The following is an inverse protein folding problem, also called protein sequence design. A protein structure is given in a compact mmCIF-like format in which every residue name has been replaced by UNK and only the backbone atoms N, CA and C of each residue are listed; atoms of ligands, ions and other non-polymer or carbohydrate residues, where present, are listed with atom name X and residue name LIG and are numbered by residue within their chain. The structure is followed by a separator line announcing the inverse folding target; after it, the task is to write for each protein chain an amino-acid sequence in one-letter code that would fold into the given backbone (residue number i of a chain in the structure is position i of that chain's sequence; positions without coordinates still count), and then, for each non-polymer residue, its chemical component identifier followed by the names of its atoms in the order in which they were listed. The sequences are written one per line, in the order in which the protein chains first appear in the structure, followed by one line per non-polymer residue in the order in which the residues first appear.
data_IF_636262999643
#
_entry.id   IF_636262999643
#
_cell.length_a   1.000
_cell.length_b   1.000
_cell.length_c   1.000
_cell.angle_alpha   90.00
_cell.angle_beta   90.00
_cell.angle_gamma   90.00
#
_symmetry.space_group_name_H-M   'P 1'
#
loop_
_entity.id
_entity.type
_entity.pdbx_description
1 polymer ?
#
# COMPACT_ATOMS: atom_id res chain seq x y z
N UNK A 1 23.58 15.16 8.54
CA UNK A 1 22.53 14.18 9.56
C UNK A 1 20.85 14.58 9.68
N UNK A 2 20.60 15.83 9.14
CA UNK A 2 19.35 16.43 9.34
C UNK A 2 18.34 15.65 7.87
N UNK A 3 19.20 15.23 6.69
CA UNK A 3 18.16 15.02 5.35
C UNK A 3 17.72 13.06 6.32
N UNK A 4 18.38 12.95 6.35
CA UNK A 4 18.76 11.05 6.82
C UNK A 4 17.60 11.18 8.25
N UNK A 5 17.24 12.19 8.86
CA UNK A 5 16.38 11.95 9.81
C UNK A 5 14.90 12.40 9.26
N UNK A 6 14.80 13.44 8.26
CA UNK A 6 13.59 13.67 7.45
C UNK A 6 13.92 12.47 6.39
N UNK A 7 14.05 11.84 6.28
CA UNK A 7 13.73 10.48 5.52
C UNK A 7 13.32 9.33 6.35
N UNK A 8 13.79 9.25 7.83
CA UNK A 8 13.16 8.38 8.49
C UNK A 8 11.82 8.69 8.93
N UNK A 9 11.76 9.62 9.13
CA UNK A 9 10.42 10.16 9.99
C UNK A 9 9.59 10.16 9.00
N UNK A 10 9.60 10.65 7.47
CA UNK A 10 8.79 10.13 6.34
C UNK A 10 8.07 8.55 6.12
N UNK A 11 9.58 8.13 6.42
CA UNK A 11 9.48 6.13 6.37
C UNK A 11 8.41 6.24 7.48
N UNK A 12 8.80 6.28 8.83
CA UNK A 12 8.05 5.39 9.85
C UNK A 12 6.17 6.39 9.79
N UNK A 13 6.17 7.56 9.11
CA UNK A 13 4.96 8.72 9.32
C UNK A 13 3.99 7.68 8.08
N UNK A 14 4.61 7.24 6.84
CA UNK A 14 4.29 6.50 6.54
C UNK A 14 3.78 5.30 6.34
N UNK A 15 4.49 4.49 7.17
CA UNK A 15 4.21 3.18 7.38
C UNK A 15 2.87 3.02 8.88
N UNK A 16 3.33 3.73 9.79
CA UNK A 16 2.14 3.91 10.28
C UNK A 16 0.64 4.86 10.23
N UNK A 17 0.95 5.25 8.87
CA UNK A 17 -0.70 5.54 7.69
C UNK A 17 -0.94 4.50 7.30
N UNK A 18 -0.20 3.52 6.32
CA UNK A 18 -0.32 2.36 5.64
C UNK A 18 -0.99 1.34 6.55
N UNK A 19 -0.48 1.28 7.93
CA UNK A 19 -0.59 0.38 8.90
C UNK A 19 -2.11 0.59 9.30
N UNK A 20 -2.35 1.64 9.49
CA UNK A 20 -3.82 2.24 9.72
C UNK A 20 -4.45 2.06 8.49
N UNK A 21 -4.78 2.20 7.79
CA UNK A 21 -5.45 1.65 5.95
C UNK A 21 -5.36 0.48 5.92
N UNK A 22 -4.26 -0.35 6.04
CA UNK A 22 -4.43 -1.67 5.46
C UNK A 22 -4.91 -2.87 6.81
N UNK A 23 -4.69 -2.42 8.07
CA UNK A 23 -4.67 -3.03 9.39
C UNK A 23 -6.87 -2.61 9.57
N UNK A 24 -6.79 -1.57 9.72
CA UNK A 24 -8.19 -1.41 9.52
C UNK A 24 -8.97 -1.03 8.42
N UNK A 25 -9.34 -1.74 7.40
CA UNK A 25 -9.49 -1.76 5.87
C UNK A 25 -11.20 -1.30 6.34
N UNK A 26 -11.87 -1.41 7.10
CA UNK A 26 -13.35 -1.71 7.31
C UNK A 26 -13.66 -0.64 8.38
N UNK A 27 -12.62 -0.09 8.92
CA UNK A 27 -12.82 1.32 9.71
C UNK A 27 -12.91 2.08 8.37
N UNK A 28 -13.83 3.43 8.51
CA UNK A 28 -13.84 4.37 7.95
C UNK A 28 -11.99 5.47 8.35
N UNK A 29 -11.53 5.37 6.93
CA UNK A 29 -10.19 5.91 7.73
C UNK A 29 -10.43 7.00 7.53
N UNK A 30 -11.61 7.69 7.02
CA UNK A 30 -12.07 9.77 6.54
C UNK A 30 -13.13 9.56 6.55
N UNK A 31 -13.85 10.76 7.14
CA UNK A 31 -15.43 10.82 7.31
C UNK A 31 -15.22 11.78 6.47
N UNK A 32 -15.85 12.44 5.27
CA UNK A 32 -16.11 13.58 4.67
C UNK A 32 -17.51 13.81 4.57
N UNK A 33 -18.03 14.45 5.20
CA UNK A 33 -19.80 14.82 5.25
C UNK A 33 -20.42 13.20 5.47
N UNK A 34 -21.42 12.53 4.56
CA UNK A 34 -21.80 11.11 4.55
C UNK A 34 -20.83 10.15 3.71
N UNK A 35 -19.77 10.45 3.52
CA UNK A 35 -18.65 10.09 2.52
C UNK A 35 -18.24 8.59 3.52
N UNK A 36 -18.21 7.38 3.52
CA UNK A 36 -17.32 6.70 4.03
C UNK A 36 -16.50 5.86 3.10
N UNK A 37 -15.20 5.74 3.66
CA UNK A 37 -14.23 5.05 2.24
C UNK A 37 -14.30 3.74 3.06
N UNK A 38 -14.84 2.80 3.02
CA UNK A 38 -14.21 1.07 3.42
C UNK A 38 -13.40 0.92 2.41
N UNK A 39 -12.19 0.43 2.67
CA UNK A 39 -11.47 -0.72 1.77
C UNK A 39 -11.98 -1.70 2.02
N UNK A 40 -13.21 -2.32 2.66
CA UNK A 40 -13.62 -3.58 3.32
C UNK A 40 -13.49 -4.84 2.71
N UNK A 41 -12.61 -5.71 2.76
CA UNK A 41 -13.29 -7.09 2.54
C UNK A 41 -14.15 -7.85 3.54
N UNK A 42 -14.71 -9.10 3.33
CA UNK A 42 -15.73 -10.01 4.17
C UNK A 42 -15.18 -10.00 5.26
N UNK A 43 -15.92 -9.49 6.55
CA UNK A 43 -15.17 -10.43 7.97
C UNK A 43 -15.38 -11.57 8.67
N UNK A 44 -16.22 -12.19 8.00
CA UNK A 44 -16.72 -13.73 7.80
C UNK A 44 -16.28 -14.52 6.89
N UNK A 45 -15.37 -15.68 7.14
CA UNK A 45 -15.37 -16.79 6.59
C UNK A 45 -13.41 -17.27 6.68
N UNK A 46 -13.35 -18.34 6.31
CA UNK A 46 -12.02 -19.13 6.15
C UNK A 46 -10.85 -18.51 5.79
N UNK A 47 -10.52 -18.33 6.48
CA UNK A 47 -8.41 -18.08 5.83
C UNK A 47 -8.74 -18.56 4.26
N UNK A 48 -7.89 -17.15 3.88
CA UNK A 48 -7.84 -17.97 2.33
C UNK A 48 -6.43 -17.35 2.03
N UNK A 49 -5.81 -19.28 2.04
CA UNK A 49 -4.85 -19.90 2.03
C UNK A 49 -3.87 -20.57 0.42
N UNK A 50 -5.02 -20.28 -0.33
CA UNK A 50 -4.63 -20.38 -1.89
C UNK A 50 -4.38 -19.00 -2.66
N UNK A 51 -3.39 -19.02 -3.01
CA UNK A 51 -3.04 -18.13 -3.92
C UNK A 51 -3.92 -17.89 -5.58
N UNK A 52 -4.34 -16.53 -5.40
CA UNK A 52 -5.05 -15.93 -6.62
C UNK A 52 -6.73 -16.13 -6.59
N UNK A 53 -7.02 -16.98 -5.37
CA UNK A 53 -8.37 -17.44 -4.45
C UNK A 53 -9.17 -15.84 -5.25
N UNK A 54 -8.81 -14.69 -4.45
CA UNK A 54 -9.30 -13.68 -4.25
C UNK A 54 -8.85 -12.97 -5.36
N UNK A 55 -7.60 -12.84 -6.08
CA UNK A 55 -7.25 -12.15 -6.99
C UNK A 55 -7.84 -12.52 -8.55
N UNK A 56 -8.14 -13.84 -8.95
CA UNK A 56 -8.56 -14.72 -9.98
C UNK A 56 -10.31 -14.00 -10.26
N UNK A 57 -10.91 -13.72 -9.50
CA UNK A 57 -12.52 -13.73 -9.63
C UNK A 57 -12.68 -12.22 -9.61
N UNK A 58 -11.61 -11.40 -8.84
CA UNK A 58 -11.47 -10.05 -9.38
C UNK A 58 -11.40 -9.47 -10.89
N UNK A 59 -10.16 -10.12 -11.53
CA UNK A 59 -9.50 -10.00 -12.98
C UNK A 59 -10.45 -10.38 -13.75
N UNK A 60 -11.42 -11.82 -13.33
CA UNK A 60 -12.49 -11.62 -14.39
C UNK A 60 -13.71 -11.15 -14.41
N UNK A 61 -13.85 -9.93 -13.14
CA UNK A 61 -14.67 -9.09 -13.48
C UNK A 61 -16.08 -9.48 -12.01
N UNK A 62 -15.87 -10.62 -11.30
CA UNK A 62 -16.76 -10.84 -10.31
C UNK A 62 -16.70 -10.03 -9.05
N UNK A 63 -17.46 -9.18 -9.03
CA UNK A 63 -17.73 -8.41 -7.97
C UNK A 63 -17.63 -6.74 -8.88
N UNK A 64 -17.28 -6.28 -10.05
CA UNK A 64 -17.51 -5.47 -10.70
C UNK A 64 -15.87 -5.25 -10.68
N UNK A 65 -15.90 -4.47 -11.92
CA UNK A 65 -13.93 -4.85 -12.92
C UNK A 65 -13.31 -3.16 -11.42
N UNK A 66 -14.16 -2.52 -11.30
CA UNK A 66 -13.94 -1.23 -10.47
C UNK A 66 -13.45 -1.56 -9.00
N UNK A 67 -14.28 -2.58 -8.18
CA UNK A 67 -14.48 -2.91 -7.00
C UNK A 67 -13.17 -3.78 -7.22
N UNK A 68 -13.12 -4.70 -7.72
CA UNK A 68 -11.85 -5.58 -8.52
C UNK A 68 -10.52 -4.91 -8.10
N UNK A 69 -10.27 -4.01 -9.20
CA UNK A 69 -9.20 -2.86 -9.69
C UNK A 69 -8.78 -1.94 -8.62
N UNK A 70 -9.68 -1.38 -7.68
CA UNK A 70 -9.36 -0.83 -6.11
C UNK A 70 -8.82 -1.85 -5.44
N UNK A 71 -9.28 -2.35 -5.05
CA UNK A 71 -8.66 -3.49 -3.96
C UNK A 71 -7.44 -4.54 -4.46
N UNK A 72 -7.61 -4.62 -5.95
CA UNK A 72 -5.62 -5.24 -6.06
C UNK A 72 -5.12 -4.16 -6.38
N UNK A 73 -4.98 -3.00 -7.24
CA UNK A 73 -4.68 -1.70 -7.38
C UNK A 73 -4.16 -1.27 -6.06
N UNK A 74 -5.27 -0.96 -5.05
CA UNK A 74 -4.90 -0.60 -3.59
C UNK A 74 -4.02 -1.16 -2.60
N UNK A 75 -3.71 -2.60 -3.03
CA UNK A 75 -2.70 -3.00 -2.15
C UNK A 75 -1.70 -2.89 -2.48
N UNK A 76 -1.29 -2.65 -4.08
CA UNK A 76 -0.19 -2.58 -4.74
C UNK A 76 0.56 -1.12 -4.71
N UNK A 77 -0.48 -0.35 -5.14
CA UNK A 77 0.00 1.28 -5.16
C UNK A 77 0.18 1.73 -3.80
N UNK A 78 -0.73 1.33 -2.42
CA UNK A 78 0.15 2.09 -0.96
C UNK A 78 1.30 1.50 -0.44
N UNK A 79 1.55 0.20 -1.38
CA UNK A 79 3.29 -0.36 -1.21
C UNK A 79 4.48 0.13 -1.82
N UNK A 80 4.19 0.78 -3.50
CA UNK A 80 5.19 1.22 -3.78
C UNK A 80 6.18 2.07 -3.28
N UNK A 81 5.19 3.01 -2.30
CA UNK A 81 6.22 4.05 -1.38
C UNK A 81 7.07 3.64 -0.40
N UNK A 82 7.05 2.35 -0.10
CA UNK A 82 7.48 1.85 0.82
C UNK A 82 8.88 0.81 0.05
N UNK A 83 8.88 0.69 -0.95
CA UNK A 83 9.27 -0.30 -1.51
C UNK A 83 10.75 0.75 -2.18
N UNK A 84 10.27 1.66 -2.64
CA UNK A 84 11.11 3.15 -2.52
C UNK A 84 12.20 4.04 -2.10
N UNK A 85 11.16 3.96 -0.14
CA UNK A 85 11.90 4.53 1.02
C UNK A 85 12.65 3.89 1.39
N UNK A 86 12.44 2.42 2.15
CA UNK A 86 13.17 1.57 2.40
C UNK A 86 14.96 1.79 1.49
N UNK A 87 15.09 1.13 0.47
CA UNK A 87 16.59 1.58 -0.06
C UNK A 87 16.96 2.49 0.12
N UNK A 88 15.92 3.52 0.29
CA UNK A 88 16.30 5.15 -0.09
C UNK A 88 16.96 5.72 1.53
N UNK A 89 16.33 4.89 2.43
CA UNK A 89 16.72 5.76 3.83
C UNK A 89 18.03 4.58 4.20
N UNK A 90 18.20 3.26 4.00
CA UNK A 90 19.06 1.99 4.12
C UNK A 90 19.70 2.14 2.93
N UNK A 91 20.56 1.89 2.87
CA UNK A 91 21.18 2.06 1.25
C UNK A 91 22.32 0.91 0.97
N UNK A 92 21.91 -0.03 2.06
CA UNK A 92 23.13 -1.48 2.07
C UNK A 92 21.86 -2.38 1.94
N UNK A 93 20.34 -2.30 1.76
CA UNK A 93 19.25 -3.33 1.41
C UNK A 93 19.36 -3.43 0.23
N UNK A 94 19.10 -4.93 -0.30
CA UNK A 94 19.44 -5.12 -1.85
C UNK A 94 17.74 -5.58 -1.69
N UNK A 95 17.32 -6.40 -2.99
CA UNK A 95 16.14 -6.41 -3.24
C UNK A 95 15.60 -7.47 -2.81
N UNK A 96 16.60 -8.63 -2.54
CA UNK A 96 16.16 -9.92 -1.04
C UNK A 96 16.22 -9.27 -0.30
N UNK A 97 16.50 -8.77 0.30
CA UNK A 97 16.13 -8.31 2.10
C UNK A 97 14.68 -7.00 1.92
N UNK A 98 14.65 -6.38 0.79
CA UNK A 98 13.06 -5.55 0.60
C UNK A 98 12.30 -6.59 0.45
N UNK A 99 12.24 -7.31 -0.22
CA UNK A 99 10.91 -8.52 -0.15
C UNK A 99 10.93 -9.32 0.65
N UNK A 100 11.77 -9.76 1.27
CA UNK A 100 11.81 -10.82 2.50
C UNK A 100 10.89 -9.54 3.56
N UNK A 101 11.40 -8.33 4.08
CA UNK A 101 11.06 -7.48 4.79
C UNK A 101 9.45 -6.88 4.29
N UNK A 102 9.19 -6.96 2.95
CA UNK A 102 7.77 -7.10 2.68
C UNK A 102 6.73 -8.25 2.79
N UNK A 103 7.29 -9.46 2.65
CA UNK A 103 6.60 -10.50 2.90
C UNK A 103 6.24 -10.64 4.38
N UNK A 104 7.23 -10.39 5.28
CA UNK A 104 7.01 -10.18 6.91
C UNK A 104 5.83 -9.14 7.27
N UNK A 105 6.56 -8.56 6.70
CA UNK A 105 5.02 -6.73 7.20
C UNK A 105 3.72 -7.68 6.59
N UNK A 106 3.47 -7.99 5.60
CA UNK A 106 1.92 -8.55 4.94
C UNK A 106 1.74 -9.37 5.49
N UNK A 107 2.65 -10.37 5.82
CA UNK A 107 2.18 -11.59 6.89
C UNK A 107 1.61 -11.16 8.00
N UNK A 108 2.48 -9.93 8.36
CA UNK A 108 2.21 -9.25 10.29
C UNK A 108 1.20 -8.57 10.41
N UNK A 109 0.55 -7.48 8.95
CA UNK A 109 -0.62 -7.09 8.98
C UNK A 109 -1.77 -7.93 8.40
N UNK A 110 -1.69 -9.23 8.24
CA UNK A 110 -3.17 -10.22 8.00
C UNK A 110 -3.05 -10.45 9.13
N UNK A 111 -2.28 -10.88 9.99
CA UNK A 111 -2.20 -11.93 11.46
C UNK A 111 -2.65 -10.56 12.36
N UNK A 112 -2.59 -9.46 12.19
CA UNK A 112 -2.95 -8.20 13.07
C UNK A 112 -4.19 -8.38 13.25
N UNK A 113 -5.08 -8.36 11.81
CA UNK A 113 -6.16 -8.37 11.33
C UNK A 113 -7.30 -9.72 12.07
N UNK A 114 -6.37 -10.94 11.64
CA UNK A 114 -7.13 -11.92 12.48
C UNK A 114 -7.35 -11.53 13.80
N UNK A 115 -6.15 -10.85 14.67
CA UNK A 115 -6.49 -10.84 15.97
C UNK A 115 -7.46 -10.27 16.59
N UNK A 116 -7.38 -9.00 15.53
CA UNK A 116 -8.07 -7.37 16.04
C UNK A 116 -9.58 -8.03 15.69
N UNK A 117 -9.91 -9.44 14.79
CA UNK A 117 -11.20 -9.11 14.77
C UNK A 117 -11.61 -8.47 13.73
N UNK A 118 -10.76 -7.78 12.70
CA UNK A 118 -11.03 -6.85 11.40
C UNK A 118 -11.19 -7.18 10.14
N UNK A 119 -10.69 -8.52 10.53
CA UNK A 119 -10.52 -8.88 8.67
C UNK A 119 -10.24 -10.55 8.72
N UNK A 120 -10.02 -11.14 7.96
CA UNK A 120 -9.94 -12.75 7.33
C UNK A 120 -8.29 -12.67 6.79
N UNK A 121 -7.68 -13.59 7.12
CA UNK A 121 -6.41 -13.87 6.72
C UNK A 121 -6.68 -14.58 5.18
N UNK A 122 -5.48 -13.15 4.51
CA UNK A 122 -6.02 -13.61 2.80
C UNK A 122 -4.38 -13.80 2.48
N UNK A 123 -3.60 -14.98 1.75
CA UNK A 123 -2.41 -14.86 0.89
C UNK A 123 -2.36 -13.62 -0.27
N UNK A 124 -3.40 -13.41 -0.91
CA UNK A 124 -3.20 -13.44 -2.11
C UNK A 124 -2.82 -11.43 -1.62
N UNK A 125 -3.28 -10.87 -0.48
CA UNK A 125 -3.20 -9.52 0.12
C UNK A 125 -1.15 -9.29 0.26
N UNK A 126 -0.77 -9.99 0.74
CA UNK A 126 0.28 -10.09 0.74
C UNK A 126 1.20 -10.78 -0.25
N UNK A 127 0.52 -11.31 -1.40
CA UNK A 127 1.51 -10.89 -2.98
C UNK A 127 1.19 -10.12 -3.55
N UNK A 128 0.16 -9.40 -3.06
CA UNK A 128 0.02 -8.28 -4.04
C UNK A 128 0.68 -6.96 -3.41
N UNK A 129 0.99 -7.07 -2.05
CA UNK A 129 1.88 -6.10 -0.90
C UNK A 129 3.21 -6.18 -1.38
N UNK A 130 3.80 -7.60 -1.50
CA UNK A 130 5.33 -7.87 -2.08
C UNK A 130 5.37 -7.23 -3.71
N UNK A 131 4.38 -7.56 -4.45
CA UNK A 131 4.11 -7.17 -6.20
C UNK A 131 4.53 -5.48 -5.68
N UNK A 132 3.86 -4.61 -4.86
CA UNK A 132 3.66 -3.03 -4.97
C UNK A 132 5.24 -3.01 -4.15
N UNK A 133 5.52 -3.38 -3.44
CA UNK A 133 7.60 -3.05 -2.94
C UNK A 133 8.56 -3.40 -3.69
N UNK A 134 8.25 -4.42 -4.65
CA UNK A 134 9.03 -4.81 -5.68
C UNK A 134 9.07 -3.71 -6.89
N UNK A 135 7.92 -3.28 -7.19
CA UNK A 135 7.57 -2.01 -8.29
C UNK A 135 8.21 -0.78 -8.00
N UNK A 136 8.06 -0.37 -6.21
CA UNK A 136 9.14 0.62 -5.90
C UNK A 136 10.30 0.19 -5.55
N UNK A 137 11.17 -0.42 -5.28
CA UNK A 137 12.36 -1.05 -5.40
C UNK A 137 12.49 -0.91 -6.99
N UNK A 138 12.28 -1.60 -7.63
CA UNK A 138 12.52 -0.80 -9.02
C UNK A 138 12.43 0.56 -9.46
N UNK A 139 11.38 1.05 -9.23
CA UNK A 139 12.00 2.34 -9.46
C UNK A 139 12.83 2.80 -8.90
N UNK A 140 12.87 2.60 -7.49
CA UNK A 140 14.16 3.29 -7.14
C UNK A 140 15.53 3.05 -7.81
N UNK A 141 15.73 1.61 -8.37
CA UNK A 141 17.13 1.34 -9.29
C UNK A 141 16.94 2.18 -10.78
N UNK A 142 16.14 1.79 -10.91
CA UNK A 142 16.12 1.92 -13.10
C UNK A 142 16.08 3.65 -13.04
N UNK A 143 15.83 4.58 -12.34
CA UNK A 143 15.86 5.91 -12.47
C UNK A 143 17.38 6.06 -11.38
N UNK A 144 18.53 6.35 -11.68
CA UNK A 144 19.36 6.42 -10.88
C UNK A 144 19.26 8.33 -10.98
N UNK A 145 19.35 8.53 -12.16
CA UNK A 145 19.25 10.08 -12.26
C UNK A 145 17.94 11.01 -11.51
N UNK A 146 16.93 10.22 -11.78
CA UNK A 146 15.89 10.69 -10.76
C UNK A 146 16.17 10.62 -9.46
N UNK A 147 16.71 9.61 -8.99
CA UNK A 147 16.82 9.41 -7.77
C UNK A 147 18.11 10.66 -6.71
N UNK A 148 18.54 10.91 -8.27
CA UNK A 148 20.33 11.87 -8.20
C UNK A 148 18.96 13.11 -7.33
N UNK A 149 18.30 13.76 -8.83
CA UNK A 149 17.47 14.79 -8.36
C UNK A 149 16.05 14.92 -7.13
N UNK A 150 15.89 13.56 -6.83
CA UNK A 150 15.08 13.64 -5.53
C UNK A 150 15.90 14.08 -4.39
N UNK A 151 17.20 12.67 -4.54
CA UNK A 151 17.94 14.00 -3.29
C UNK A 151 18.85 15.15 -3.18
N UNK A 152 18.26 15.99 -4.05
CA UNK A 152 18.75 17.11 -4.13
C UNK A 152 17.19 17.89 -4.17
N UNK A 153 15.88 17.26 -4.60
CA UNK A 153 14.88 17.87 -4.29
C UNK A 153 13.88 17.20 -3.55
N UNK A 154 13.88 16.59 -2.31
CA UNK A 154 13.35 15.48 -1.50
C UNK A 154 12.22 15.92 -1.06
N UNK A 155 11.90 17.39 -0.83
CA UNK A 155 10.50 17.86 -0.09
C UNK A 155 9.57 17.74 -1.44
N UNK A 156 9.82 18.52 -2.76
CA UNK A 156 9.08 18.24 -3.87
C UNK A 156 8.35 17.26 -4.51
N UNK A 157 9.76 15.83 -3.90
CA UNK A 157 9.35 14.78 -4.46
C UNK A 157 7.89 14.12 -3.59
N UNK A 158 8.27 14.21 -2.01
CA UNK A 158 7.47 13.79 -0.88
C UNK A 158 5.68 14.63 -0.90
N UNK A 159 5.98 15.69 -1.69
CA UNK A 159 4.65 16.36 -2.03
C UNK A 159 4.23 16.17 -3.19
N UNK A 160 4.69 15.69 -4.11
CA UNK A 160 4.18 15.05 -5.34
C UNK A 160 3.36 14.03 -5.09
N UNK A 161 4.30 12.97 -3.93
CA UNK A 161 3.73 11.75 -3.98
C UNK A 161 2.66 11.63 -2.64
N UNK A 162 2.69 13.14 -2.27
CA UNK A 162 1.20 13.23 -1.32
C UNK A 162 -0.11 13.89 -1.81
N UNK A 163 0.40 14.60 -3.49
CA UNK A 163 -0.33 15.09 -3.93
C UNK A 163 -1.28 13.99 -4.94
N UNK A 164 -0.48 13.03 -5.57
CA UNK A 164 -0.83 12.02 -5.73
C UNK A 164 -1.86 11.04 -5.63
N UNK A 165 -0.83 10.67 -4.28
CA UNK A 165 -2.13 9.74 -3.00
C UNK A 165 -3.58 10.57 -2.73
N UNK A 166 -3.49 11.75 -2.52
CA UNK A 166 -4.88 12.66 -2.38
C UNK A 166 -5.62 12.77 -3.48
N UNK A 167 -5.31 12.58 -5.07
CA UNK A 167 -5.79 12.88 -6.09
C UNK A 167 -5.99 11.26 -6.57
N UNK A 168 -5.41 10.26 -5.94
CA UNK A 168 -6.23 8.84 -6.27
C UNK A 168 -7.34 8.81 -5.12
N UNK A 169 -7.26 9.10 -4.04
CA UNK A 169 -7.93 9.47 -3.07
C UNK A 169 -9.36 10.40 -3.22
N UNK A 170 -8.87 11.39 -3.91
CA UNK A 170 -10.26 12.55 -4.24
C UNK A 170 -11.10 12.04 -5.35
N UNK A 171 -10.19 11.29 -6.24
CA UNK A 171 -10.81 10.03 -7.56
C UNK A 171 -11.69 9.30 -7.33
N UNK A 172 -11.26 7.93 -6.04
CA UNK A 172 -11.97 7.13 -5.58
C UNK A 172 -13.41 7.63 -5.12
N UNK A 173 -13.10 8.74 -4.34
CA UNK A 173 -14.31 9.39 -3.72
C UNK A 173 -15.31 10.44 -4.55
N UNK A 174 -15.22 10.60 -5.87
CA UNK A 174 -16.12 11.45 -6.69
C UNK A 174 -16.69 10.31 -7.00
N UNK A 175 -16.04 9.04 -8.03
CA UNK A 175 -16.88 7.95 -8.69
C UNK A 175 -17.70 7.35 -7.74
N UNK A 176 -17.46 7.17 -6.01
CA UNK A 176 -18.29 6.35 -5.37
C UNK A 176 -19.94 7.23 -4.99
N UNK A 177 -19.84 9.02 -5.79
CA UNK A 177 -20.69 9.65 -5.17
C UNK A 177 -21.40 9.89 -6.77
N UNK A 178 -20.87 9.18 -8.32
CA UNK A 178 -21.71 9.07 -9.27
C UNK A 178 -22.38 7.96 -9.16
N UNK A 179 -22.14 6.37 -8.29
CA UNK A 179 -22.74 5.89 -8.19
C UNK A 179 -23.97 5.23 -7.53
#
# INVERSE_FOLDING_TARGET
MTKRLISLFMLLAYSALLIKIMVFKNIPVIWIGQLMLNFGGTHEGPANLIPFKTILPYLMGEGGLIIGGLNIGGNIVLLIPIGFLVPFVFQKIDWKITIAISIVSGLAIELAQVFLKVGIFDIDDVILNALGVMIGYWSYTIFPKTVIWIKANKIVFAVIICFISALIFFGVSLFQKSL
#
